data_IF_291101155523
#
_entry.id   IF_291101155523
#
_cell.length_a   1.000
_cell.length_b   1.000
_cell.length_c   1.000
_cell.angle_alpha   90.00
_cell.angle_beta   90.00
_cell.angle_gamma   90.00
#
_symmetry.space_group_name_H-M   'P 1'
#
loop_
_entity.id
_entity.type
_entity.pdbx_description
1 polymer ?
#
# COMPACT_ATOMS: atom_id res chain seq x y z
N UNK A 1 31.72 28.85 -13.07
CA UNK A 1 30.73 29.25 -11.60
C UNK A 1 30.29 28.50 -11.76
N UNK A 2 30.29 28.02 -9.71
CA UNK A 2 30.33 26.71 -9.47
C UNK A 2 28.93 25.75 -9.56
N UNK A 3 28.90 24.99 -10.12
CA UNK A 3 27.81 23.53 -9.67
C UNK A 3 27.54 23.39 -8.48
N UNK A 4 26.15 23.41 -8.21
CA UNK A 4 25.80 23.14 -6.85
C UNK A 4 24.82 21.61 -6.98
N UNK A 5 25.54 20.76 -7.04
CA UNK A 5 24.76 19.47 -7.01
C UNK A 5 24.26 19.04 -5.93
N UNK A 6 22.10 19.48 -5.19
CA UNK A 6 21.73 19.25 -3.96
C UNK A 6 21.40 18.29 -4.36
N UNK A 7 21.96 17.15 -3.28
CA UNK A 7 22.62 15.89 -2.75
C UNK A 7 21.23 15.65 -1.64
N UNK A 8 20.33 15.43 -1.68
CA UNK A 8 18.85 15.02 -1.36
C UNK A 8 19.36 13.76 -0.57
N UNK A 9 19.80 14.12 0.84
CA UNK A 9 19.59 12.87 1.74
C UNK A 9 18.25 12.24 1.66
N UNK A 10 18.68 10.94 1.27
CA UNK A 10 17.66 9.59 1.39
C UNK A 10 17.08 9.71 2.71
N UNK A 11 15.57 10.11 3.32
CA UNK A 11 15.43 10.12 4.61
C UNK A 11 15.05 8.14 5.06
N UNK A 12 15.91 7.67 5.48
CA UNK A 12 15.85 5.87 5.71
C UNK A 12 15.37 6.15 7.21
N UNK A 13 13.87 5.27 7.21
CA UNK A 13 13.30 4.60 8.51
C UNK A 13 13.77 3.76 8.86
N UNK A 14 13.99 3.73 9.94
CA UNK A 14 14.20 2.25 10.92
C UNK A 14 12.87 1.63 11.50
N UNK A 15 12.55 0.78 11.62
CA UNK A 15 11.60 0.53 12.25
C UNK A 15 11.96 -0.39 13.44
N UNK A 16 11.80 -1.12 14.54
CA UNK A 16 12.58 -2.24 15.25
C UNK A 16 11.48 -2.73 16.13
N UNK A 17 11.51 -4.01 16.74
CA UNK A 17 10.02 -4.83 17.37
C UNK A 17 10.95 -4.71 18.62
N UNK A 18 10.53 -4.32 19.63
CA UNK A 18 10.71 -4.46 21.02
C UNK A 18 10.31 -6.08 21.50
N UNK A 19 10.80 -7.11 20.46
CA UNK A 19 10.73 -8.40 21.08
C UNK A 19 11.92 -8.47 22.29
N UNK A 20 11.76 -9.79 22.47
CA UNK A 20 13.23 -9.68 23.78
C UNK A 20 14.34 -10.13 22.97
N UNK A 21 15.36 -9.32 23.18
CA UNK A 21 16.37 -9.66 22.71
C UNK A 21 17.38 -10.80 22.20
N UNK A 22 16.27 -11.59 20.78
CA UNK A 22 17.20 -12.69 20.58
C UNK A 22 18.37 -12.36 19.93
N UNK A 23 19.90 -12.87 19.93
CA UNK A 23 20.86 -12.58 19.51
C UNK A 23 20.99 -14.02 18.73
N UNK A 24 21.02 -13.70 16.92
CA UNK A 24 21.08 -14.79 16.37
C UNK A 24 22.60 -15.58 16.91
N UNK A 25 22.52 -16.55 16.59
CA UNK A 25 23.43 -17.89 17.24
C UNK A 25 24.29 -18.01 15.87
N UNK A 26 25.49 -17.01 15.82
CA UNK A 26 26.76 -17.18 14.70
C UNK A 26 27.54 -18.02 14.24
N UNK A 27 27.46 -19.55 15.63
CA UNK A 27 28.46 -20.47 15.73
C UNK A 27 27.86 -21.74 14.97
N UNK A 28 26.95 -21.58 14.04
CA UNK A 28 26.85 -22.69 13.05
C UNK A 28 27.57 -22.61 12.15
N UNK A 29 26.91 -23.57 11.10
CA UNK A 29 27.32 -23.23 9.73
C UNK A 29 26.48 -22.56 8.69
N UNK A 30 27.07 -22.53 7.70
CA UNK A 30 26.34 -21.12 6.60
C UNK A 30 26.31 -21.45 5.48
N UNK A 31 24.97 -21.32 5.58
CA UNK A 31 23.90 -22.04 4.18
C UNK A 31 24.03 -20.80 2.86
N UNK A 32 24.16 -21.49 1.99
CA UNK A 32 24.52 -20.12 0.42
C UNK A 32 22.94 -20.49 -0.13
N UNK A 33 22.52 -19.43 -0.39
CA UNK A 33 20.97 -19.40 -1.41
C UNK A 33 21.36 -18.33 -2.35
N UNK A 34 20.40 -18.95 -3.89
CA UNK A 34 21.19 -18.41 -5.26
C UNK A 34 20.25 -17.46 -5.67
N UNK A 35 20.72 -15.90 -5.64
CA UNK A 35 19.32 -15.36 -5.95
C UNK A 35 19.72 -14.63 -7.14
N UNK A 36 18.74 -13.49 -7.62
CA UNK A 36 18.61 -13.21 -9.32
C UNK A 36 19.88 -12.86 -9.40
N UNK A 37 20.73 -12.95 -10.94
CA UNK A 37 21.76 -12.55 -11.01
C UNK A 37 23.01 -13.17 -11.08
N UNK A 38 22.78 -14.56 -10.43
CA UNK A 38 23.75 -15.81 -10.20
C UNK A 38 24.76 -15.54 -8.62
N UNK A 39 24.22 -14.46 -8.14
CA UNK A 39 24.85 -14.19 -6.79
C UNK A 39 24.34 -15.30 -5.78
N UNK A 40 25.47 -15.59 -5.17
CA UNK A 40 25.04 -16.29 -3.41
C UNK A 40 25.44 -15.77 -2.49
N UNK A 41 24.25 -15.23 -1.62
CA UNK A 41 24.39 -14.73 -0.67
C UNK A 41 24.46 -15.86 1.07
N UNK A 42 25.54 -15.70 1.70
CA UNK A 42 26.22 -16.74 2.72
C UNK A 42 25.16 -16.75 4.16
N UNK A 43 24.26 -16.86 4.65
CA UNK A 43 23.68 -17.06 5.56
C UNK A 43 23.71 -18.14 6.72
N UNK A 44 24.24 -17.28 8.32
CA UNK A 44 24.37 -18.87 9.53
C UNK A 44 22.71 -19.67 9.40
N UNK A 45 23.00 -20.92 9.85
CA UNK A 45 21.79 -21.40 9.45
C UNK A 45 20.87 -21.33 10.76
N UNK A 46 21.03 -20.44 11.44
CA UNK A 46 20.04 -20.69 12.76
C UNK A 46 19.65 -19.27 12.62
N UNK A 47 19.80 -18.92 11.74
CA UNK A 47 19.69 -16.85 11.67
C UNK A 47 17.94 -17.10 10.16
N UNK A 48 18.25 -18.29 9.32
CA UNK A 48 17.58 -18.84 8.12
C UNK A 48 16.31 -19.47 9.31
N UNK A 49 16.61 -19.97 10.02
CA UNK A 49 15.61 -21.78 10.58
C UNK A 49 14.56 -19.79 11.48
N UNK A 50 14.64 -18.97 11.86
CA UNK A 50 13.48 -18.88 12.26
C UNK A 50 12.45 -18.49 11.21
N UNK A 51 12.77 -18.19 9.63
CA UNK A 51 11.62 -18.43 8.37
C UNK A 51 11.27 -19.90 8.58
N UNK A 52 9.63 -19.78 8.51
CA UNK A 52 9.09 -21.43 8.04
C UNK A 52 9.56 -21.92 6.55
N UNK A 53 9.54 -21.35 5.54
CA UNK A 53 10.42 -21.54 4.58
C UNK A 53 11.65 -22.16 4.82
N UNK A 54 12.40 -21.74 5.31
CA UNK A 54 13.96 -22.34 5.29
C UNK A 54 14.20 -23.19 6.45
N UNK A 55 13.33 -23.14 7.52
CA UNK A 55 12.88 -24.47 8.16
C UNK A 55 12.24 -25.96 7.51
N UNK A 56 12.09 -25.56 6.36
CA UNK A 56 11.51 -26.53 5.93
C UNK A 56 12.31 -26.80 5.01
N UNK A 57 13.22 -26.00 4.24
CA UNK A 57 13.78 -26.54 3.21
C UNK A 57 15.62 -26.99 3.48
N UNK A 58 15.71 -26.55 4.90
CA UNK A 58 16.84 -27.60 5.47
C UNK A 58 16.33 -28.53 6.11
N UNK A 59 15.17 -29.20 6.20
CA UNK A 59 15.07 -31.02 6.78
C UNK A 59 15.96 -31.27 5.83
N UNK A 60 16.47 -32.23 7.09
CA UNK A 60 17.91 -33.75 6.54
C UNK A 60 17.10 -33.97 5.29
N UNK A 61 16.23 -34.41 4.71
CA UNK A 61 15.47 -35.09 3.32
C UNK A 61 15.67 -33.76 2.39
N UNK A 62 16.05 -32.95 2.59
CA UNK A 62 15.73 -32.03 1.81
C UNK A 62 17.13 -31.62 1.30
N UNK A 63 17.90 -31.30 2.58
CA UNK A 63 19.59 -31.48 2.03
C UNK A 63 20.01 -32.46 1.37
N UNK A 64 19.54 -33.82 1.77
CA UNK A 64 20.21 -34.82 0.93
C UNK A 64 19.57 -34.77 -0.52
N UNK A 65 18.60 -34.42 -0.39
CA UNK A 65 18.27 -34.27 -2.53
C UNK A 65 18.98 -33.48 -2.92
N UNK A 66 19.91 -32.38 -2.47
CA UNK A 66 19.89 -31.08 -3.06
C UNK A 66 21.71 -31.45 -3.41
N UNK A 67 22.09 -32.51 -2.35
CA UNK A 67 23.59 -32.70 -2.61
C UNK A 67 24.65 -31.72 -2.94
N UNK A 68 24.30 -31.32 -1.84
CA UNK A 68 25.91 -29.83 -1.68
C UNK A 68 24.69 -28.35 -2.47
N UNK A 69 24.01 -28.37 -2.98
CA UNK A 69 23.00 -27.17 -3.96
C UNK A 69 22.72 -26.14 -2.84
N UNK A 70 23.02 -24.45 -3.42
CA UNK A 70 22.21 -23.84 -2.91
C UNK A 70 20.83 -24.10 -2.56
N UNK A 71 20.28 -23.18 -1.85
CA UNK A 71 18.67 -22.88 -1.71
C UNK A 71 18.60 -22.11 -3.23
N UNK A 72 17.98 -22.34 -4.18
CA UNK A 72 17.45 -21.31 -5.52
C UNK A 72 16.82 -20.40 -4.72
N UNK A 73 16.55 -19.15 -5.51
CA UNK A 73 15.76 -18.35 -5.26
C UNK A 73 16.27 -17.31 -6.13
N UNK A 74 16.29 -17.83 -7.35
CA UNK A 74 17.35 -17.07 -8.77
C UNK A 74 16.61 -15.81 -9.08
N UNK A 75 15.20 -15.77 -9.18
CA UNK A 75 14.14 -15.07 -9.17
C UNK A 75 13.49 -13.93 -8.74
N UNK A 76 14.59 -13.85 -7.36
CA UNK A 76 14.18 -13.07 -6.27
C UNK A 76 15.47 -11.90 -6.24
N UNK A 77 15.56 -10.83 -6.28
CA UNK A 77 16.38 -9.63 -6.51
C UNK A 77 17.27 -9.85 -5.41
N UNK A 78 18.77 -9.27 -5.77
CA UNK A 78 19.45 -9.54 -4.61
C UNK A 78 19.46 -8.52 -3.11
N UNK A 79 19.21 -6.95 -3.83
CA UNK A 79 19.06 -6.05 -2.66
C UNK A 79 17.77 -6.51 -2.01
N UNK A 80 16.53 -6.89 -2.66
CA UNK A 80 15.41 -7.40 -1.78
C UNK A 80 15.82 -8.60 -1.03
N UNK A 81 16.48 -9.49 -1.00
CA UNK A 81 16.97 -10.81 -0.30
C UNK A 81 17.93 -9.85 0.89
N UNK A 82 18.75 -8.97 0.32
CA UNK A 82 20.07 -8.81 1.81
C UNK A 82 18.72 -7.70 2.49
N UNK A 83 18.10 -6.88 2.42
CA UNK A 83 17.24 -6.69 3.20
C UNK A 83 16.87 -7.50 3.79
N UNK A 84 15.67 -8.72 3.72
CA UNK A 84 15.20 -9.21 4.40
C UNK A 84 16.44 -10.21 5.21
N UNK A 85 17.37 -10.52 4.57
CA UNK A 85 18.46 -11.07 5.75
C UNK A 85 18.53 -10.11 6.65
N UNK A 86 18.96 -8.90 6.61
CA UNK A 86 19.12 -7.69 7.21
C UNK A 86 18.15 -7.81 8.83
N UNK A 87 17.13 -7.90 8.08
CA UNK A 87 16.19 -7.82 9.19
C UNK A 87 16.12 -9.26 10.04
N UNK A 88 16.44 -10.25 9.56
CA UNK A 88 16.55 -11.92 10.34
C UNK A 88 17.96 -11.45 11.36
N UNK A 89 19.06 -10.48 11.47
CA UNK A 89 19.65 -10.64 11.89
C UNK A 89 19.46 -9.34 12.91
N UNK A 90 18.50 -8.43 12.59
CA UNK A 90 18.57 -7.35 13.29
C UNK A 90 16.87 -7.26 14.57
N UNK A 91 16.52 -7.68 13.57
CA UNK A 91 14.70 -7.46 13.41
C UNK A 91 14.36 -5.75 13.56
N UNK A 92 15.19 -5.27 11.93
CA UNK A 92 14.93 -3.82 11.87
C UNK A 92 14.61 -3.86 10.39
N UNK A 93 13.88 -3.28 9.96
CA UNK A 93 14.04 -3.03 8.45
C UNK A 93 14.27 -1.43 8.00
N UNK A 94 15.35 -1.38 7.49
CA UNK A 94 15.96 0.16 6.91
C UNK A 94 15.73 0.22 5.72
N UNK A 95 14.52 0.68 5.39
CA UNK A 95 13.75 1.05 3.78
C UNK A 95 13.94 2.69 3.70
N UNK A 96 14.04 3.42 2.23
CA UNK A 96 13.71 4.25 2.60
C UNK A 96 12.12 5.12 2.10
N UNK A 97 11.96 5.98 2.76
CA UNK A 97 10.60 6.49 3.15
C UNK A 97 10.05 6.71 1.81
N UNK A 98 10.78 6.77 0.47
CA UNK A 98 9.64 6.73 -0.53
C UNK A 98 10.59 5.72 -1.99
N UNK A 99 10.63 4.31 -1.05
CA UNK A 99 11.23 3.14 -1.55
C UNK A 99 10.12 2.43 -2.22
N UNK A 100 10.05 2.06 -3.56
CA UNK A 100 8.67 1.00 -3.99
C UNK A 100 9.01 -0.26 -3.68
N UNK A 101 10.04 -1.02 -3.29
CA UNK A 101 10.53 -1.98 -2.31
C UNK A 101 9.31 -2.50 -1.33
N UNK A 102 8.57 -1.41 -0.72
CA UNK A 102 7.95 -2.07 0.38
C UNK A 102 6.58 -3.16 0.16
N UNK A 103 6.74 -2.85 -1.30
CA UNK A 103 5.71 -3.94 -1.95
C UNK A 103 5.91 -5.49 -1.89
N UNK A 104 7.03 -5.12 -2.50
CA UNK A 104 7.90 -6.49 -2.90
C UNK A 104 8.67 -6.91 -1.73
N UNK A 105 8.63 -6.54 -0.46
CA UNK A 105 9.27 -6.79 0.59
C UNK A 105 8.28 -7.94 1.28
N UNK A 106 6.95 -6.76 1.48
CA UNK A 106 5.55 -7.62 2.02
C UNK A 106 5.65 -9.09 0.98
N UNK A 107 5.70 -9.00 -0.09
CA UNK A 107 5.82 -10.56 -1.38
C UNK A 107 6.07 -11.13 -0.94
N UNK A 108 7.94 -10.70 -0.36
CA UNK A 108 8.95 -12.27 -0.19
C UNK A 108 8.64 -12.49 1.36
N UNK A 109 7.80 -12.01 2.23
CA UNK A 109 7.63 -12.45 3.05
C UNK A 109 5.85 -12.82 3.51
N UNK A 110 5.76 -13.01 2.64
CA UNK A 110 4.63 -14.27 2.08
C UNK A 110 5.05 -15.27 1.10
N UNK A 111 5.63 -15.24 0.78
CA UNK A 111 6.76 -16.23 -0.20
C UNK A 111 7.36 -16.83 1.04
N UNK A 112 8.04 -16.44 1.97
CA UNK A 112 9.10 -17.31 2.68
C UNK A 112 8.33 -17.34 3.90
N UNK A 113 7.24 -16.94 3.82
CA UNK A 113 6.38 -18.00 5.18
C UNK A 113 6.53 -17.13 6.75
N UNK A 114 7.23 -15.69 6.47
CA UNK A 114 7.67 -15.18 7.50
C UNK A 114 6.57 -14.32 8.02
N UNK A 115 5.69 -14.46 8.91
CA UNK A 115 4.61 -13.72 9.32
C UNK A 115 5.40 -12.64 10.45
N UNK A 116 6.25 -12.61 11.11
CA UNK A 116 6.59 -11.16 12.17
C UNK A 116 7.18 -10.55 10.88
N UNK A 117 7.51 -10.91 10.17
CA UNK A 117 8.24 -9.77 9.04
C UNK A 117 7.09 -9.49 7.90
N UNK A 118 5.73 -9.91 7.20
CA UNK A 118 4.87 -9.51 6.91
C UNK A 118 3.91 -8.24 7.59
N UNK A 119 4.30 -8.71 9.31
CA UNK A 119 3.55 -7.75 10.21
C UNK A 119 4.43 -6.32 10.26
N UNK A 120 5.56 -6.37 10.06
CA UNK A 120 6.41 -5.52 10.35
C UNK A 120 6.69 -4.92 8.99
N UNK A 121 6.62 -5.37 7.86
CA UNK A 121 6.34 -4.35 6.41
C UNK A 121 5.09 -3.96 6.32
N UNK A 122 3.73 -4.28 6.96
CA UNK A 122 2.66 -3.60 7.21
C UNK A 122 2.45 -2.77 7.79
N UNK A 123 2.98 -2.34 8.56
CA UNK A 123 3.56 -1.47 9.69
C UNK A 123 4.24 0.00 9.40
N UNK A 124 5.29 -0.83 8.50
CA UNK A 124 6.17 -0.16 7.61
C UNK A 124 4.99 0.74 7.05
N UNK A 125 4.56 0.25 6.07
CA UNK A 125 3.51 0.96 5.31
C UNK A 125 2.73 2.04 5.54
N UNK A 126 2.27 1.42 6.45
CA UNK A 126 1.08 2.36 7.34
C UNK A 126 1.85 3.35 8.17
N UNK A 127 3.16 3.25 8.51
CA UNK A 127 3.98 4.34 9.46
C UNK A 127 4.15 5.55 8.46
N UNK A 128 4.91 5.08 7.07
CA UNK A 128 5.33 5.91 5.92
C UNK A 128 4.21 6.49 5.56
N UNK A 129 3.20 5.98 5.30
CA UNK A 129 1.91 6.70 4.88
C UNK A 129 1.48 8.29 5.71
N UNK A 130 1.58 7.88 7.13
CA UNK A 130 1.53 8.75 7.75
C UNK A 130 2.10 9.59 8.66
N UNK A 131 3.43 9.52 8.25
CA UNK A 131 4.98 10.38 7.70
C UNK A 131 4.89 11.20 6.56
N UNK A 132 4.53 10.81 5.86
CA UNK A 132 4.67 11.74 4.00
C UNK A 132 3.74 11.96 3.52
N UNK A 133 2.48 11.55 4.19
CA UNK A 133 0.99 11.54 3.59
C UNK A 133 0.72 10.97 2.22
N UNK A 134 1.72 10.23 1.51
CA UNK A 134 1.34 9.53 0.65
C UNK A 134 0.82 8.09 0.94
N UNK A 135 0.71 7.70 -0.42
CA UNK A 135 -0.33 6.28 -0.30
C UNK A 135 0.54 5.34 -1.41
N UNK A 136 0.18 3.89 -1.19
CA UNK A 136 1.04 2.87 -2.45
C UNK A 136 0.34 3.34 -3.67
N UNK A 137 1.16 3.62 -4.42
CA UNK A 137 0.49 4.27 -6.15
C UNK A 137 0.66 2.50 -6.86
N UNK A 138 0.03 2.50 -7.67
CA UNK A 138 -0.75 1.62 -8.69
C UNK A 138 0.54 0.44 -8.94
N UNK A 139 1.80 0.87 -8.92
CA UNK A 139 2.78 -0.14 -9.09
C UNK A 139 2.92 -0.93 -8.12
N UNK A 140 3.10 -0.41 -6.88
CA UNK A 140 2.64 -1.02 -5.26
C UNK A 140 1.34 -2.17 -5.47
N UNK A 141 0.40 -1.38 -6.06
CA UNK A 141 -0.89 -2.12 -5.85
C UNK A 141 -0.90 -2.94 -6.56
N UNK A 142 -0.36 -3.26 -8.12
CA UNK A 142 -0.14 -4.45 -9.32
C UNK A 142 0.83 -4.75 -8.41
N UNK A 143 2.44 -5.02 -7.50
CA UNK A 143 3.00 -5.75 -7.11
C UNK A 143 2.15 -6.51 -6.01
N UNK A 144 1.49 -6.09 -5.09
CA UNK A 144 0.80 -6.89 -4.36
C UNK A 144 -0.53 -7.67 -4.80
N UNK A 145 -0.82 -7.10 -5.82
CA UNK A 145 -1.94 -8.29 -6.34
C UNK A 145 -1.74 -9.35 -7.06
N UNK A 146 -0.73 -9.36 -7.65
CA UNK A 146 0.06 -10.38 -8.41
C UNK A 146 0.69 -11.38 -7.40
N UNK A 147 1.61 -10.34 -6.13
CA UNK A 147 2.34 -11.57 -5.58
C UNK A 147 2.12 -11.87 -4.66
N UNK A 148 0.52 -11.80 -4.33
CA UNK A 148 0.06 -12.04 -2.65
C UNK A 148 -1.09 -13.47 -2.98
N UNK A 149 -1.78 -13.97 -2.13
CA UNK A 149 -3.37 -14.80 -2.23
C UNK A 149 -4.12 -13.71 -1.90
N UNK A 150 -5.21 -14.12 -2.34
CA UNK A 150 -6.74 -13.26 -2.08
C UNK A 150 -7.26 -12.76 -1.18
N UNK A 151 -6.84 -13.71 0.01
CA UNK A 151 -7.03 -13.87 1.51
C UNK A 151 -5.73 -12.70 2.35
N UNK A 152 -4.91 -12.15 1.35
CA UNK A 152 -3.93 -11.54 1.99
C UNK A 152 -4.19 -9.96 2.73
N UNK A 153 -3.76 -9.77 3.92
CA UNK A 153 -3.92 -8.34 4.61
C UNK A 153 -4.11 -7.28 3.93
N UNK A 154 -2.27 -7.76 2.91
CA UNK A 154 -1.75 -5.95 2.19
C UNK A 154 -3.35 -6.06 1.11
N UNK A 155 -3.97 -6.58 0.85
CA UNK A 155 -4.77 -5.96 -0.15
C UNK A 155 -6.02 -5.58 0.17
N UNK A 156 -6.15 -5.96 1.52
CA UNK A 156 -7.34 -4.90 2.27
C UNK A 156 -7.01 -3.87 2.45
N UNK A 157 -5.39 -3.30 2.89
CA UNK A 157 -4.74 -2.42 2.87
C UNK A 157 -4.62 -1.14 2.25
N UNK A 158 -3.91 -2.01 1.10
CA UNK A 158 -4.72 -1.20 -0.36
C UNK A 158 -5.89 -0.61 -0.16
N UNK A 159 -7.29 -1.86 -0.35
CA UNK A 159 -8.81 -1.13 -0.52
C UNK A 159 -9.16 -0.10 0.44
N UNK A 160 -8.18 0.05 1.92
CA UNK A 160 -9.19 0.86 3.15
C UNK A 160 -8.26 1.60 2.94
N UNK A 161 -6.73 2.04 2.07
CA UNK A 161 -6.42 3.41 1.53
C UNK A 161 -7.24 4.45 0.63
N UNK A 162 -7.47 3.23 -0.04
CA UNK A 162 -7.94 4.33 -1.91
C UNK A 162 -9.67 4.42 -0.89
N UNK A 163 -10.17 3.65 -0.23
CA UNK A 163 -11.61 4.11 0.55
C UNK A 163 -11.08 5.00 0.88
N UNK A 164 -10.07 5.73 1.66
CA UNK A 164 -10.44 6.61 2.79
C UNK A 164 -9.97 8.21 2.42
N UNK A 165 -8.66 8.14 1.24
CA UNK A 165 -8.23 9.57 0.67
C UNK A 165 -8.38 8.99 -0.98
N UNK A 166 -8.84 8.01 -1.64
CA UNK A 166 -8.85 8.00 -2.90
C UNK A 166 -9.96 9.41 -3.66
N UNK A 167 -9.05 9.83 -4.55
CA UNK A 167 -9.44 10.92 -5.49
C UNK A 167 -10.01 10.25 -6.85
N UNK A 168 -10.85 11.26 -7.56
CA UNK A 168 -11.26 10.74 -8.52
C UNK A 168 -10.24 11.22 -10.03
N UNK A 169 -9.32 11.63 -9.46
CA UNK A 169 -8.08 11.97 -10.37
C UNK A 169 -7.15 10.38 -10.34
N UNK A 170 -7.30 9.65 -9.07
CA UNK A 170 -6.30 8.47 -8.65
C UNK A 170 -6.49 7.48 -9.37
N UNK A 171 -7.87 7.44 -10.35
CA UNK A 171 -8.14 6.09 -10.75
C UNK A 171 -8.77 6.83 -12.34
N UNK A 172 -7.96 7.02 -13.73
CA UNK A 172 -7.91 7.37 -14.75
C UNK A 172 -8.70 5.86 -15.45
N UNK A 173 -10.02 6.17 -15.58
CA UNK A 173 -10.64 5.39 -16.41
C UNK A 173 -10.56 5.05 -17.32
N UNK A 174 -9.87 6.20 -18.42
CA UNK A 174 -10.01 6.32 -20.01
C UNK A 174 -8.31 5.44 -20.28
N UNK A 175 -7.02 5.82 -18.78
CA UNK A 175 -5.65 5.31 -18.83
C UNK A 175 -6.22 4.10 -17.98
N UNK A 176 -6.86 3.22 -17.37
CA UNK A 176 -6.64 2.63 -16.20
C UNK A 176 -6.52 1.21 -16.58
N UNK A 177 -5.19 0.94 -17.43
CA UNK A 177 -4.65 -0.27 -18.08
C UNK A 177 -3.88 -1.17 -16.95
N UNK A 178 -3.05 -0.44 -15.61
CA UNK A 178 -2.22 -0.54 -14.98
C UNK A 178 -2.79 -1.18 -13.31
N UNK A 179 -3.78 -0.88 -13.28
CA UNK A 179 -4.72 -0.93 -12.11
C UNK A 179 -5.52 -2.35 -11.67
N UNK A 180 -4.74 -3.35 -10.90
CA UNK A 180 -5.93 -5.06 -11.30
C UNK A 180 -6.78 -5.07 -11.08
N UNK A 181 -7.85 -5.73 -11.63
CA UNK A 181 -9.22 -6.04 -12.04
C UNK A 181 -10.04 -6.27 -10.53
N UNK A 182 -8.71 -7.01 -9.89
CA UNK A 182 -9.14 -7.70 -8.66
C UNK A 182 -9.34 -6.19 -7.62
N UNK A 183 -8.65 -5.84 -7.20
CA UNK A 183 -8.58 -4.14 -6.78
C UNK A 183 -9.86 -3.47 -6.62
N UNK A 184 -10.01 -3.13 -8.31
CA UNK A 184 -10.78 -2.33 -8.44
C UNK A 184 -12.15 -3.29 -8.44
N UNK A 185 -12.47 -4.34 -8.43
CA UNK A 185 -13.92 -4.93 -7.39
C UNK A 185 -13.70 -4.84 -6.10
N UNK A 186 -12.95 -5.08 -5.39
CA UNK A 186 -12.74 -4.92 -4.11
C UNK A 186 -12.71 -3.64 -3.59
N UNK A 187 -12.17 -2.80 -4.29
CA UNK A 187 -12.55 -1.07 -4.12
C UNK A 187 -13.86 -0.85 -3.86
N UNK A 188 -14.50 -1.24 -5.19
CA UNK A 188 -16.14 -0.73 -5.40
C UNK A 188 -16.76 -1.42 -4.44
N UNK A 189 -16.44 -2.85 -4.39
CA UNK A 189 -17.39 -2.70 -3.20
C UNK A 189 -17.26 -2.35 -1.56
N UNK A 190 -16.23 -1.90 -1.26
CA UNK A 190 -15.66 -1.36 -0.47
C UNK A 190 -16.55 0.22 -0.08
N UNK A 191 -16.24 0.88 -1.12
CA UNK A 191 -16.69 1.78 -1.36
C UNK A 191 -18.29 2.15 -1.37
N UNK A 192 -18.87 1.08 -2.05
CA UNK A 192 -20.61 0.94 -1.75
C UNK A 192 -21.06 0.46 -0.10
N UNK A 193 -19.94 -0.39 0.52
CA UNK A 193 -20.61 -0.27 1.99
C UNK A 193 -20.55 1.05 2.55
N UNK A 194 -19.56 1.81 2.43
CA UNK A 194 -19.47 2.60 3.05
C UNK A 194 -19.74 4.26 2.66
N UNK A 195 -19.99 4.47 1.39
CA UNK A 195 -21.03 5.67 0.85
C UNK A 195 -22.55 5.88 1.20
N UNK A 196 -22.64 6.73 2.15
CA UNK A 196 -23.98 7.17 2.03
C UNK A 196 -24.98 7.25 0.95
N UNK A 197 -26.16 6.75 0.55
CA UNK A 197 -26.92 6.95 -0.62
C UNK A 197 -27.37 8.49 -0.36
N UNK A 198 -26.90 9.15 -1.77
CA UNK A 198 -27.46 10.37 -1.54
C UNK A 198 -28.88 10.88 -1.86
N UNK A 199 -29.17 11.36 -1.01
CA UNK A 199 -30.83 12.43 -0.35
C UNK A 199 -31.17 12.92 -1.96
N UNK A 200 -30.39 13.43 -2.50
CA UNK A 200 -30.63 13.91 -3.89
C UNK A 200 -31.91 13.26 -4.53
N UNK A 201 -32.71 14.36 -5.39
CA UNK A 201 -33.18 13.86 -6.42
C UNK A 201 -32.47 12.65 -7.23
N UNK A 202 -33.05 11.86 -7.65
CA UNK A 202 -32.52 10.71 -8.55
C UNK A 202 -32.01 11.40 -10.03
N UNK A 203 -30.95 11.08 -10.70
CA UNK A 203 -30.43 12.25 -11.32
C UNK A 203 -31.52 12.16 -12.80
N UNK A 204 -31.37 10.35 -13.06
CA UNK A 204 -32.88 10.25 -14.53
C UNK A 204 -34.28 10.82 -13.73
N UNK A 205 -34.52 11.67 -13.31
CA UNK A 205 -35.67 12.16 -12.67
C UNK A 205 -35.55 14.14 -12.83
N UNK A 206 -34.38 14.08 -12.91
CA UNK A 206 -33.94 15.73 -13.22
C UNK A 206 -33.96 15.98 -14.55
N UNK A 207 -32.99 15.48 -15.43
CA UNK A 207 -33.20 15.26 -17.06
C UNK A 207 -32.97 13.57 -17.54
N UNK A 208 -33.91 13.26 -17.62
CA UNK A 208 -34.42 12.51 -18.91
C UNK A 208 -34.02 12.15 -19.95
N UNK A 209 -34.03 13.13 -20.57
CA UNK A 209 -32.93 13.42 -22.08
C UNK A 209 -31.29 13.27 -22.03
N UNK A 210 -30.68 13.69 -21.20
CA UNK A 210 -29.64 13.29 -20.91
C UNK A 210 -29.21 11.48 -21.45
N UNK A 211 -30.28 10.78 -21.09
CA UNK A 211 -29.87 9.50 -20.70
C UNK A 211 -30.18 8.85 -22.16
N UNK A 212 -31.25 9.95 -23.32
CA UNK A 212 -32.36 9.69 -24.47
C UNK A 212 -31.51 9.53 -25.75
N UNK A 213 -30.84 8.26 -26.56
CA UNK A 213 -30.10 8.35 -27.86
C UNK A 213 -31.07 9.34 -29.05
N UNK A 214 -31.97 9.16 -28.37
CA UNK A 214 -32.78 9.62 -30.07
C UNK A 214 -33.99 10.53 -30.10
N UNK A 215 -34.02 11.34 -28.66
CA UNK A 215 -35.13 12.85 -28.76
C UNK A 215 -33.70 13.69 -28.62
N UNK A 216 -34.59 14.51 -30.02
CA UNK A 216 -33.73 16.06 -30.23
C UNK A 216 -34.46 16.78 -28.84
N UNK A 217 -33.23 17.43 -28.34
CA UNK A 217 -33.09 18.05 -27.32
C UNK A 217 -34.23 19.21 -27.52
N UNK A 218 -35.62 19.30 -26.50
CA UNK A 218 -36.65 20.49 -27.03
C UNK A 218 -36.63 21.33 -25.87
N UNK A 219 -36.16 22.37 -26.71
CA UNK A 219 -35.70 23.75 -25.95
C UNK A 219 -37.03 24.10 -24.57
N UNK A 220 -37.11 23.60 -23.97
CA UNK A 220 -38.26 24.05 -22.36
C UNK A 220 -37.68 23.88 -21.55
N UNK A 221 -36.52 22.55 -21.29
CA UNK A 221 -36.31 22.92 -19.84
C UNK A 221 -34.92 23.59 -19.41
N UNK A 222 -35.34 24.90 -20.18
CA UNK A 222 -33.94 26.52 -19.09
C UNK A 222 -34.76 26.98 -18.36
N UNK A 223 -36.13 27.18 -18.54
CA UNK A 223 -37.18 28.12 -17.43
C UNK A 223 -37.35 27.61 -16.31
N UNK A 224 -37.68 26.26 -15.39
CA UNK A 224 -37.16 25.97 -14.13
C UNK A 224 -35.73 25.97 -13.52
N UNK A 225 -34.95 25.56 -13.85
CA UNK A 225 -33.71 25.64 -13.31
C UNK A 225 -32.87 27.42 -12.93
N UNK A 226 -33.52 28.21 -13.55
CA UNK A 226 -33.39 29.46 -12.97
C UNK A 226 -33.93 30.42 -12.00
N UNK A 227 -35.36 29.86 -12.04
CA UNK A 227 -36.31 30.18 -10.87
C UNK A 227 -35.77 29.92 -9.35
N UNK A 228 -35.67 27.99 -9.32
CA UNK A 228 -35.42 27.91 -7.76
C UNK A 228 -33.82 28.69 -7.59
N UNK A 229 -32.91 29.09 -8.34
CA UNK A 229 -31.78 29.81 -7.86
C UNK A 229 -31.90 31.08 -7.10
N UNK A 230 -33.08 31.57 -7.79
CA UNK A 230 -33.17 33.17 -7.07
C UNK A 230 -33.94 32.86 -5.77
N UNK A 231 -35.02 31.71 -5.40
CA UNK A 231 -35.43 31.89 -4.72
C UNK A 231 -35.11 31.57 -2.83
N UNK A 232 -33.76 30.50 -2.85
CA UNK A 232 -32.54 30.04 -2.13
C UNK A 232 -31.91 31.47 -1.45
N UNK A 233 -31.91 32.40 -2.05
CA UNK A 233 -30.74 33.67 -1.85
C UNK A 233 -31.55 34.45 -0.67
N UNK A 234 -32.69 34.53 -0.10
CA UNK A 234 -33.41 35.15 0.77
C UNK A 234 -34.06 34.55 2.14
N UNK A 235 -32.67 33.83 2.91
CA UNK A 235 -33.16 33.30 4.25
C UNK A 235 -32.08 33.78 5.35
N UNK A 236 -32.09 34.57 6.19
CA UNK A 236 -31.03 35.28 6.98
C UNK A 236 -29.94 34.06 7.62
N UNK A 237 -28.62 34.87 7.70
CA UNK A 237 -27.68 33.94 8.80
C UNK A 237 -28.40 34.59 10.03
N UNK A 238 -28.42 33.35 10.95
CA UNK A 238 -27.92 33.62 12.18
C UNK A 238 -26.88 34.41 12.93
N UNK A 239 -26.74 35.16 13.56
CA UNK A 239 -25.59 35.57 14.61
C UNK A 239 -25.20 34.88 15.26
N UNK A 240 -23.69 34.37 16.10
CA UNK A 240 -23.09 33.83 16.69
C UNK A 240 -22.78 34.60 18.04
N UNK A 241 -23.29 34.73 19.18
CA UNK A 241 -22.96 35.45 20.33
C UNK A 241 -21.53 34.85 21.04
N UNK A 242 -20.77 35.28 21.64
CA UNK A 242 -19.83 35.11 22.61
C UNK A 242 -18.79 34.23 21.81
N UNK A 243 -17.51 35.05 22.27
CA UNK A 243 -17.06 35.56 23.72
C UNK A 243 -15.69 36.21 23.76
N UNK A 244 -15.48 37.05 25.20
CA UNK A 244 -14.34 37.40 25.65
C UNK A 244 -13.43 38.81 25.72
N UNK A 245 -13.78 39.39 26.80
CA UNK A 245 -12.47 39.73 27.74
C UNK A 245 -11.57 41.27 26.94
N UNK A 246 -12.49 42.26 27.14
CA UNK A 246 -11.50 43.59 27.63
C UNK A 246 -12.76 44.13 28.68
N UNK A 247 -12.40 44.99 29.54
CA UNK A 247 -11.37 45.14 30.61
C UNK A 247 -11.21 46.70 31.15
N UNK A 248 -10.67 46.36 32.61
CA UNK A 248 -9.74 47.75 33.62
C UNK A 248 -11.29 47.71 34.83
N UNK A 249 -10.96 47.64 35.81
CA UNK A 249 -11.45 48.08 36.71
C UNK A 249 -10.96 47.24 38.18
#
# INVERSE_FOLDING_TARGET
MSNTSGSQKSEVTSMATTSSAYLPNIKCDVVQVLVQGGTLISVHENVLLQSPFFRNALKPEWVAMRDGKPIDLSDVDSDLFATYVQWLYTHQVAVSVRDPTWAELYVLGERLLDLEYQDIIILGIIANSKAIYEYPDELAISTIYEGTRNSSPARKLMVDFYCWRGAADWIDIENSGDLPEQFLRELVSRLMEKRDRPEERRPWNLDESAYCVGMRRSAQSTTLAMAEKASARNVSLPVPQEQDKIGRG
#
